data_IF_054573459319
#
_entry.id   IF_054573459319
#
_cell.length_a   1.000
_cell.length_b   1.000
_cell.length_c   1.000
_cell.angle_alpha   90.00
_cell.angle_beta   90.00
_cell.angle_gamma   90.00
#
_symmetry.space_group_name_H-M   'P 1'
#
loop_
_entity.id
_entity.type
_entity.pdbx_description
1 polymer ?
#
# COMPACT_ATOMS: atom_id res chain seq x y z
N UNK A 1 -10.90 -37.27 -35.42
CA UNK A 1 -11.32 -36.78 -34.21
C UNK A 1 -10.67 -36.76 -33.02
N UNK A 2 -9.94 -35.31 -32.87
CA UNK A 2 -8.36 -35.89 -31.86
C UNK A 2 -9.24 -34.90 -30.54
N UNK A 3 -9.25 -35.89 -29.40
CA UNK A 3 -9.38 -34.77 -28.15
C UNK A 3 -8.73 -33.90 -27.60
N UNK A 4 -9.43 -33.22 -26.97
CA UNK A 4 -8.43 -31.85 -26.57
C UNK A 4 -8.47 -32.20 -25.22
N UNK A 5 -7.44 -32.70 -24.55
CA UNK A 5 -7.16 -32.71 -23.00
C UNK A 5 -7.58 -31.76 -22.77
N UNK A 6 -8.63 -30.84 -22.13
CA UNK A 6 -8.72 -29.52 -21.32
C UNK A 6 -7.48 -29.62 -20.49
N UNK A 7 -6.23 -29.53 -20.20
CA UNK A 7 -5.59 -28.82 -19.55
C UNK A 7 -5.86 -28.04 -18.30
N UNK A 8 -6.72 -28.09 -17.26
CA UNK A 8 -7.04 -27.63 -16.05
C UNK A 8 -5.89 -27.04 -15.51
N UNK A 9 -5.74 -25.54 -16.09
CA UNK A 9 -4.99 -24.81 -15.60
C UNK A 9 -5.06 -24.93 -13.95
N UNK A 10 -3.71 -25.08 -13.51
CA UNK A 10 -3.69 -25.21 -12.30
C UNK A 10 -4.02 -24.01 -11.31
N UNK A 11 -4.90 -24.13 -10.50
CA UNK A 11 -5.52 -23.22 -9.25
C UNK A 11 -5.04 -24.01 -8.38
N UNK A 12 -3.71 -23.50 -8.00
CA UNK A 12 -3.34 -24.07 -6.67
C UNK A 12 -4.48 -23.05 -5.42
N UNK A 13 -4.57 -24.65 -4.84
CA UNK A 13 -5.63 -24.00 -3.59
C UNK A 13 -4.88 -23.65 -2.99
N UNK A 14 -4.80 -22.12 -2.46
CA UNK A 14 -4.14 -20.98 -2.25
C UNK A 14 -4.85 -21.30 -0.74
N UNK A 15 -4.18 -21.80 0.10
CA UNK A 15 -5.25 -21.91 1.66
C UNK A 15 -5.89 -20.87 2.04
N UNK A 16 -6.93 -20.83 2.50
CA UNK A 16 -7.92 -19.98 3.20
C UNK A 16 -7.70 -19.04 3.82
N UNK A 17 -6.42 -19.53 4.64
CA UNK A 17 -5.64 -18.47 5.72
C UNK A 17 -5.06 -17.32 5.44
N UNK A 18 -4.08 -18.31 4.14
CA UNK A 18 -2.99 -17.21 3.02
C UNK A 18 -3.96 -16.04 2.54
N UNK A 19 -5.24 -16.88 1.88
CA UNK A 19 -6.04 -16.04 1.24
C UNK A 19 -6.27 -14.46 2.31
N UNK A 20 -7.05 -15.06 3.04
CA UNK A 20 -7.39 -13.56 4.12
C UNK A 20 -6.60 -12.85 4.74
N UNK A 21 -4.81 -13.15 4.69
CA UNK A 21 -3.53 -12.92 5.50
C UNK A 21 -3.28 -11.66 4.08
N UNK A 22 -3.51 -12.18 3.21
CA UNK A 22 -3.17 -11.05 1.59
C UNK A 22 -4.09 -10.21 1.63
N UNK A 23 -4.98 -10.64 2.00
CA UNK A 23 -6.51 -9.02 1.91
C UNK A 23 -6.31 -8.69 2.84
N UNK A 24 -5.82 -8.67 4.47
CA UNK A 24 -5.58 -8.20 5.02
C UNK A 24 -4.47 -7.29 5.11
N UNK A 25 -3.65 -7.73 5.08
CA UNK A 25 -2.31 -6.82 4.43
C UNK A 25 -2.44 -5.88 3.30
N UNK A 26 -2.88 -5.98 2.20
CA UNK A 26 -3.68 -5.64 1.42
C UNK A 26 -4.28 -3.97 1.81
N UNK A 27 -5.71 -4.59 2.47
CA UNK A 27 -6.13 -3.43 2.79
C UNK A 27 -5.71 -2.54 4.01
N UNK A 28 -4.90 -3.20 4.60
CA UNK A 28 -4.34 -2.25 5.88
C UNK A 28 -3.39 -1.54 5.28
N UNK A 29 -2.36 -1.69 4.06
CA UNK A 29 -1.64 -0.75 3.40
C UNK A 29 -2.58 0.20 2.20
N UNK A 30 -3.29 -0.16 1.43
CA UNK A 30 -4.64 0.97 0.97
C UNK A 30 -4.95 1.95 1.78
N UNK A 31 -5.40 1.64 3.05
CA UNK A 31 -6.02 2.61 4.37
C UNK A 31 -5.00 3.43 4.49
N UNK A 32 -3.65 2.90 4.67
CA UNK A 32 -2.41 4.06 4.89
C UNK A 32 -2.35 4.76 4.17
N UNK A 33 -2.91 5.05 2.86
CA UNK A 33 -2.80 5.45 1.92
C UNK A 33 -4.50 6.63 1.44
N UNK A 34 -5.53 5.86 2.62
CA UNK A 34 -6.66 6.89 2.69
C UNK A 34 -7.60 6.15 1.28
N UNK A 35 -6.80 5.38 0.46
CA UNK A 35 -7.69 4.61 -0.53
C UNK A 35 -8.76 3.44 0.15
N UNK A 36 -9.32 3.89 -0.36
CA UNK A 36 -11.22 2.85 0.00
C UNK A 36 -11.92 2.48 -1.24
N UNK A 37 -10.51 1.15 -2.48
CA UNK A 37 -11.23 0.69 -3.45
C UNK A 37 -10.53 -0.64 -3.78
N UNK A 38 -11.63 -1.50 -4.46
CA UNK A 38 -11.79 -2.56 -4.07
C UNK A 38 -10.89 -3.02 -5.18
N UNK A 39 -10.85 -2.33 -6.23
CA UNK A 39 -10.06 -2.53 -7.43
C UNK A 39 -8.59 -2.20 -7.14
N UNK A 40 -7.85 -1.40 -5.94
CA UNK A 40 -6.66 -1.09 -6.18
C UNK A 40 -6.29 -2.06 -4.67
N UNK A 41 -7.40 -2.54 -3.58
CA UNK A 41 -7.01 -3.81 -3.19
C UNK A 41 -6.94 -5.04 -3.97
N UNK A 42 -7.13 -5.56 -4.71
CA UNK A 42 -6.83 -6.30 -5.64
C UNK A 42 -6.05 -6.86 -6.24
N UNK A 43 -5.97 -5.29 -6.70
CA UNK A 43 -4.17 -4.71 -7.71
C UNK A 43 -2.93 -5.37 -6.52
N UNK A 44 -3.13 -4.78 -5.33
CA UNK A 44 -2.25 -5.24 -3.82
C UNK A 44 -2.08 -6.32 -4.03
N UNK A 45 -3.17 -7.42 -4.11
CA UNK A 45 -2.90 -8.68 -3.58
C UNK A 45 -2.22 -9.55 -4.63
N UNK A 46 -2.46 -9.10 -5.94
CA UNK A 46 -2.27 -9.64 -6.72
C UNK A 46 -0.41 -9.13 -7.07
N UNK A 47 0.25 -8.56 -6.40
CA UNK A 47 1.47 -8.12 -6.39
C UNK A 47 2.13 -9.09 -5.06
N UNK A 48 1.24 -8.99 -4.07
CA UNK A 48 1.23 -10.22 -2.89
C UNK A 48 1.46 -11.28 -3.39
N UNK A 49 0.70 -11.60 -4.27
CA UNK A 49 0.28 -13.06 -4.52
C UNK A 49 1.93 -13.55 -5.48
N UNK A 50 2.35 -12.27 -6.28
CA UNK A 50 3.25 -12.94 -7.30
C UNK A 50 4.47 -12.63 -6.35
N UNK A 51 5.06 -11.95 -5.19
CA UNK A 51 5.93 -12.16 -4.14
C UNK A 51 6.00 -13.33 -3.57
N UNK A 52 4.53 -13.68 -3.12
CA UNK A 52 4.89 -15.60 -2.27
C UNK A 52 5.14 -16.33 -3.30
N UNK A 53 4.60 -16.69 -4.28
CA UNK A 53 5.15 -17.41 -5.66
C UNK A 53 6.60 -17.15 -5.89
N UNK A 54 7.73 -16.34 -5.81
CA UNK A 54 9.20 -15.92 -6.18
C UNK A 54 9.68 -16.69 -4.79
N UNK A 55 9.29 -16.40 -3.86
CA UNK A 55 10.08 -16.74 -2.50
C UNK A 55 9.14 -17.52 -1.16
N UNK A 56 8.32 -18.44 -2.02
CA UNK A 56 6.92 -19.25 -1.03
C UNK A 56 8.07 -20.39 0.18
N UNK A 57 8.94 -20.96 -0.47
CA UNK A 57 9.28 -21.63 0.04
C UNK A 57 10.41 -21.45 1.58
N UNK A 58 11.24 -20.12 0.95
CA UNK A 58 11.72 -19.22 2.00
C UNK A 58 11.08 -18.61 3.18
N UNK A 59 9.92 -18.38 2.90
CA UNK A 59 8.89 -17.37 3.72
C UNK A 59 8.41 -17.90 5.08
N UNK A 60 7.98 -19.17 4.20
CA UNK A 60 6.85 -20.31 5.21
C UNK A 60 7.83 -20.83 6.52
N UNK A 61 9.29 -21.36 5.75
CA UNK A 61 10.47 -21.88 6.41
C UNK A 61 10.45 -21.10 7.98
N UNK A 62 11.05 -19.58 7.85
CA UNK A 62 11.40 -18.65 8.74
C UNK A 62 10.31 -17.93 9.90
N UNK A 63 8.94 -18.04 9.78
CA UNK A 63 8.21 -18.31 9.81
C UNK A 63 7.58 -16.40 10.01
N UNK A 64 8.49 -15.72 8.91
CA UNK A 64 8.56 -14.03 8.49
C UNK A 64 7.31 -13.82 7.83
N UNK A 65 6.55 -14.24 7.18
CA UNK A 65 5.55 -14.34 6.61
C UNK A 65 4.66 -13.06 6.25
N UNK A 66 4.33 -12.45 7.62
CA UNK A 66 4.13 -10.73 7.65
C UNK A 66 4.77 -9.73 6.80
N UNK A 67 6.33 -10.13 7.59
CA UNK A 67 7.06 -8.99 7.39
C UNK A 67 7.08 -9.07 6.07
N UNK A 68 7.23 -10.45 4.84
CA UNK A 68 7.38 -10.41 3.89
C UNK A 68 6.38 -9.68 3.07
N UNK A 69 5.36 -10.01 3.83
CA UNK A 69 4.21 -9.21 2.94
C UNK A 69 4.30 -7.62 3.19
N UNK A 70 4.61 -7.21 4.33
CA UNK A 70 4.59 -6.09 4.10
C UNK A 70 6.19 -5.48 3.31
N UNK A 71 6.80 -6.25 3.14
CA UNK A 71 8.25 -5.42 2.38
C UNK A 71 7.98 -5.83 0.86
N UNK A 72 6.87 -6.95 0.58
CA UNK A 72 6.42 -7.10 -0.76
C UNK A 72 5.06 -5.95 -1.08
N UNK A 73 4.18 -5.74 -0.01
CA UNK A 73 3.31 -4.32 -0.45
C UNK A 73 4.32 -2.93 0.01
N UNK A 74 4.75 -2.85 0.66
CA UNK A 74 5.97 -1.50 0.54
C UNK A 74 6.90 -1.36 -0.62
N UNK A 75 7.68 -2.48 -1.40
CA UNK A 75 7.98 -2.62 -2.41
C UNK A 75 7.81 -2.19 -4.03
N UNK A 76 5.58 -3.16 -3.70
CA UNK A 76 4.85 -2.92 -5.25
C UNK A 76 4.93 -1.37 -5.16
N UNK A 77 4.41 -0.82 -4.01
CA UNK A 77 3.65 0.43 -3.52
C UNK A 77 5.08 1.88 -4.18
N UNK A 78 6.12 1.28 -3.71
CA UNK A 78 7.36 2.46 -4.07
C UNK A 78 7.50 2.29 -5.68
N UNK A 79 7.64 1.15 -6.17
CA UNK A 79 7.83 1.13 -7.64
C UNK A 79 6.50 1.72 -8.15
N UNK A 80 5.49 1.76 -7.82
CA UNK A 80 4.20 2.34 -8.46
C UNK A 80 4.68 4.05 -8.53
N UNK A 81 5.27 4.11 -7.06
CA UNK A 81 5.59 5.80 -7.00
C UNK A 81 6.84 6.14 -7.85
N UNK A 82 7.72 5.39 -8.26
CA UNK A 82 8.82 5.30 -9.15
C UNK A 82 8.08 5.72 -10.27
N UNK A 83 7.16 4.85 -10.70
CA UNK A 83 6.83 4.98 -12.14
C UNK A 83 5.88 5.99 -11.98
N UNK A 84 4.53 6.74 -11.19
CA UNK A 84 4.74 8.18 -11.04
C UNK A 84 4.82 9.23 -11.41
N UNK A 85 5.94 9.04 -10.31
CA UNK A 85 7.34 9.92 -10.33
C UNK A 85 8.05 10.71 -11.19
N UNK A 86 8.54 9.26 -11.66
CA UNK A 86 9.56 9.42 -12.62
C UNK A 86 11.12 9.46 -11.88
N UNK A 87 10.64 9.50 -10.74
CA UNK A 87 12.48 8.81 -9.36
C UNK A 87 12.61 7.39 -9.24
N UNK A 88 13.67 6.97 -9.18
CA UNK A 88 14.25 5.71 -8.20
C UNK A 88 14.29 5.34 -7.03
N UNK A 89 14.25 6.90 -6.00
CA UNK A 89 14.35 7.13 -4.74
C UNK A 89 13.45 6.25 -3.94
N UNK A 90 12.02 6.05 -4.44
CA UNK A 90 11.00 6.04 -3.71
C UNK A 90 11.07 4.70 -2.85
N UNK A 91 11.96 3.77 -3.00
CA UNK A 91 11.84 2.87 -1.87
C UNK A 91 12.70 3.00 -0.65
N UNK A 92 13.45 4.35 -0.66
CA UNK A 92 14.10 5.19 0.66
C UNK A 92 12.81 5.78 1.73
N UNK A 93 12.67 5.01 2.52
CA UNK A 93 12.01 4.95 3.81
C UNK A 93 11.44 6.49 3.82
N UNK A 94 12.28 7.62 3.97
CA UNK A 94 12.39 9.09 3.89
C UNK A 94 11.37 9.39 2.82
N UNK A 95 12.07 9.32 1.11
CA UNK A 95 11.34 9.38 0.22
C UNK A 95 9.57 8.87 0.20
N UNK A 96 9.66 7.53 0.44
CA UNK A 96 8.16 7.07 0.60
C UNK A 96 7.68 7.42 1.50
N UNK A 97 8.20 7.75 3.10
CA UNK A 97 6.55 8.53 3.53
C UNK A 97 6.27 9.93 3.40
N UNK A 98 7.47 10.67 2.72
CA UNK A 98 7.25 11.78 1.61
C UNK A 98 6.11 11.79 0.82
N UNK A 99 6.25 11.32 -0.19
CA UNK A 99 5.51 10.33 -0.93
C UNK A 99 4.08 9.99 0.02
N UNK A 100 3.89 9.63 0.43
CA UNK A 100 2.83 9.05 1.36
C UNK A 100 1.92 10.17 1.95
N UNK A 101 2.82 11.06 2.20
CA UNK A 101 2.16 12.41 2.96
C UNK A 101 1.51 13.31 1.88
N UNK A 102 2.06 13.73 0.59
CA UNK A 102 1.71 14.15 -0.61
C UNK A 102 0.60 13.30 -0.81
N UNK A 103 0.54 12.30 -1.01
CA UNK A 103 -0.66 10.93 -1.91
C UNK A 103 -1.74 11.84 -1.01
N UNK A 104 -1.52 11.44 0.41
CA UNK A 104 -2.88 11.84 1.14
C UNK A 104 -3.53 13.36 1.24
N UNK A 105 -2.65 14.44 1.21
CA UNK A 105 -2.84 15.66 0.81
C UNK A 105 -3.34 15.44 -0.83
N UNK A 106 -3.18 15.19 -2.05
CA UNK A 106 -3.84 14.76 -3.13
C UNK A 106 -4.80 14.33 -3.39
N UNK A 107 -4.99 13.15 -2.22
CA UNK A 107 -6.13 12.56 -2.54
C UNK A 107 -7.45 12.58 -1.52
N UNK A 108 -7.46 14.03 -1.04
CA UNK A 108 -8.52 14.25 -0.14
C UNK A 108 -9.98 14.14 -0.88
N UNK A 109 -9.87 14.54 -1.93
CA UNK A 109 -11.18 14.22 -3.21
C UNK A 109 -11.68 12.71 -3.39
N UNK A 110 -10.78 11.51 -3.52
CA UNK A 110 -10.82 10.35 -3.82
C UNK A 110 -10.77 10.11 -5.03
N UNK A 111 -10.34 10.91 -6.02
CA UNK A 111 -9.96 10.78 -7.33
C UNK A 111 -9.06 9.85 -7.64
N UNK A 112 -7.94 9.85 -6.51
CA UNK A 112 -6.96 8.90 -6.94
C UNK A 112 -7.58 7.26 -6.47
N UNK A 113 -8.31 6.78 -5.50
CA UNK A 113 -8.26 5.60 -4.85
C UNK A 113 -8.91 4.41 -6.09
N UNK A 114 -9.00 4.27 -7.44
CA UNK A 114 -9.14 3.76 -8.51
C UNK A 114 -8.07 3.80 -9.34
N UNK A 115 -7.11 4.76 -9.36
CA UNK A 115 -6.39 4.99 -9.90
C UNK A 115 -4.92 4.31 -9.33
N UNK A 116 -5.32 4.05 -7.75
CA UNK A 116 -4.08 3.47 -6.97
C UNK A 116 -3.50 2.25 -7.69
N UNK A 117 -2.50 1.84 -7.30
CA UNK A 117 -1.56 1.31 -8.35
C UNK A 117 -1.99 0.51 -9.69
N UNK A 118 -2.70 1.52 -10.70
CA UNK A 118 -2.68 1.58 -11.91
C UNK A 118 -1.39 1.83 -12.51
N UNK A 119 -0.96 0.59 -13.24
CA UNK A 119 0.33 1.39 -13.89
C UNK A 119 0.33 1.08 -15.33
N UNK A 120 -0.68 1.05 -16.22
CA UNK A 120 -1.34 1.36 -17.42
C UNK A 120 -2.01 2.92 -17.65
N UNK A 121 -2.16 3.46 -16.61
CA UNK A 121 -3.02 5.10 -16.59
C UNK A 121 -2.09 5.69 -16.75
N UNK A 122 -1.83 7.14 -17.47
CA UNK A 122 -0.78 8.07 -17.65
C UNK A 122 -0.97 8.78 -16.54
N UNK A 123 -0.01 8.73 -15.54
CA UNK A 123 0.49 9.11 -14.31
C UNK A 123 0.49 10.93 -13.96
N UNK A 124 0.87 11.69 -15.10
CA UNK A 124 1.14 12.72 -14.77
C UNK A 124 0.27 13.86 -14.29
N UNK A 125 -1.46 13.82 -14.53
CA UNK A 125 -1.87 14.48 -13.16
C UNK A 125 -1.37 14.22 -11.73
N UNK A 126 -1.62 13.19 -11.65
CA UNK A 126 -1.10 12.34 -10.43
C UNK A 126 0.37 13.22 -9.83
N UNK A 127 1.29 12.89 -10.75
CA UNK A 127 2.70 13.45 -10.25
C UNK A 127 2.83 14.87 -9.83
N UNK A 128 2.67 15.98 -11.11
CA UNK A 128 1.89 17.37 -10.66
C UNK A 128 1.34 17.75 -9.05
N UNK A 129 0.19 16.59 -9.37
CA UNK A 129 -0.30 17.09 -7.43
C UNK A 129 0.72 16.52 -6.61
N UNK A 130 1.40 15.72 -6.78
CA UNK A 130 2.34 15.00 -5.68
C UNK A 130 3.15 16.35 -5.48
N UNK A 131 4.22 16.76 -6.52
CA UNK A 131 4.89 17.37 -6.59
C UNK A 131 4.35 18.88 -6.07
N UNK A 132 3.25 19.53 -6.16
CA UNK A 132 3.37 20.69 -5.72
C UNK A 132 2.52 20.34 -4.36
N UNK A 133 2.17 18.97 -3.53
CA UNK A 133 2.29 18.72 -2.09
C UNK A 133 3.41 19.06 -1.90
N UNK A 134 4.57 18.76 -2.46
CA UNK A 134 5.63 18.12 -1.80
C UNK A 134 6.33 19.67 -1.54
N UNK A 135 6.10 20.81 -2.89
CA UNK A 135 6.36 22.05 -2.13
C UNK A 135 5.89 22.84 -1.87
N UNK A 136 4.66 22.42 -1.36
CA UNK A 136 4.00 23.09 0.01
C UNK A 136 4.70 22.81 1.57
N UNK A 137 4.73 24.63 2.04
CA UNK A 137 5.53 25.03 3.57
C UNK A 137 5.09 23.60 3.90
N UNK A 138 5.48 22.93 5.55
CA UNK A 138 5.08 21.39 5.92
C UNK A 138 3.94 22.97 7.22
N UNK A 139 2.66 22.06 7.51
CA UNK A 139 1.60 23.34 7.80
C UNK A 139 2.30 22.91 9.28
N UNK A 140 2.53 24.54 9.79
CA UNK A 140 3.03 24.81 11.16
C UNK A 140 2.04 23.81 12.36
N UNK A 141 2.89 22.86 13.03
CA UNK A 141 2.28 21.91 14.01
C UNK A 141 1.29 23.03 14.97
N UNK A 142 0.43 23.18 14.81
CA UNK A 142 -0.50 23.78 15.71
C UNK A 142 -0.28 23.19 17.02
N UNK A 143 0.79 22.99 17.94
CA UNK A 143 0.54 22.30 18.89
C UNK A 143 -0.40 22.30 19.71
N UNK A 144 -1.74 21.11 19.52
CA UNK A 144 -2.73 20.71 20.15
C UNK A 144 -2.23 20.33 22.15
N UNK A 145 -1.78 22.03 22.46
CA UNK A 145 -2.12 21.58 23.75
C UNK A 145 -3.74 21.30 24.23
N UNK A 146 -2.90 20.06 24.41
CA UNK A 146 -4.11 19.03 25.25
C UNK A 146 -4.17 19.80 26.87
N UNK A 147 -5.58 19.92 27.37
CA UNK A 147 -5.98 20.44 28.50
C UNK A 147 -5.52 19.36 29.80
N UNK A 148 -4.28 19.34 30.31
CA UNK A 148 -4.18 18.00 31.32
C UNK A 148 -5.22 18.29 32.21
N UNK A 149 -5.97 17.44 32.33
CA UNK A 149 -6.90 17.35 33.15
C UNK A 149 -6.07 16.82 34.75
N UNK A 150 -5.84 18.13 35.43
CA UNK A 150 -5.57 17.89 36.96
C UNK A 150 -7.03 17.02 37.77
N UNK A 151 -6.28 15.62 38.16
CA UNK A 151 -7.32 15.01 39.29
C UNK A 151 -7.11 15.51 40.42
N UNK A 152 -8.45 16.11 40.93
CA UNK A 152 -8.81 16.73 42.05
C UNK A 152 -8.80 15.50 42.69
N UNK A 153 -7.95 15.32 44.02
CA UNK A 153 -7.40 14.70 45.00
C UNK A 153 -8.33 15.47 46.18
N UNK A 154 -9.70 13.98 46.17
CA UNK A 154 -10.53 13.91 46.99
C UNK A 154 -9.58 14.18 48.26
N UNK A 155 -9.65 14.87 49.18
CA UNK A 155 -9.47 14.77 50.62
C UNK A 155 -10.19 14.26 51.46
N UNK A 156 -10.27 13.01 52.01
CA UNK A 156 -11.04 12.41 53.33
C UNK A 156 -10.96 13.22 54.30
#
# INVERSE_FOLDING_TARGET
>A
MSNVEISKSGQSSEPAAMSRLLNETARAWTRSFGVKSEIAEDRLVSELRAALRDDMVGAVAKGNLQDMLDEAAHSAIATWLSHVTGEDETHNANKFAMLRCAFLSANQSKGWCDRFLDRHQNCQDLNMALQTQMMLPTPARHERVMPRQTLATRAS
#
